data_IF_493052267464
#
_entry.id   IF_493052267464
#
_cell.length_a   1.000
_cell.length_b   1.000
_cell.length_c   1.000
_cell.angle_alpha   90.00
_cell.angle_beta   90.00
_cell.angle_gamma   90.00
#
_symmetry.space_group_name_H-M   'P 1'
#
loop_
_entity.id
_entity.type
_entity.pdbx_description
1 polymer ?
#
# COMPACT_ATOMS: atom_id res chain seq x y z
N UNK A 1 0.35 -19.49 -60.56
CA UNK A 1 -0.29 -18.66 -61.56
C UNK A 1 -1.25 -17.72 -60.94
N UNK A 2 -1.33 -16.54 -61.00
CA UNK A 2 -2.24 -15.40 -60.09
C UNK A 2 -3.75 -15.60 -60.72
N UNK A 3 -4.28 -14.74 -59.94
CA UNK A 3 -5.62 -14.05 -60.27
C UNK A 3 -6.70 -14.44 -59.69
N UNK A 4 -7.19 -13.74 -58.71
CA UNK A 4 -7.87 -12.12 -58.43
C UNK A 4 -9.42 -12.58 -58.29
N UNK A 5 -10.06 -11.71 -57.80
CA UNK A 5 -11.91 -11.56 -57.23
C UNK A 5 -11.91 -10.31 -58.75
N UNK A 6 -13.28 -10.28 -58.84
CA UNK A 6 -14.03 -9.35 -59.25
C UNK A 6 -14.94 -9.07 -58.20
N UNK A 7 -14.79 -7.51 -58.23
CA UNK A 7 -16.54 -6.92 -57.56
C UNK A 7 -17.22 -6.92 -57.97
N UNK A 8 -18.66 -6.96 -57.88
CA UNK A 8 -20.01 -6.25 -57.81
C UNK A 8 -20.72 -6.02 -59.53
N UNK A 9 -22.32 -6.49 -58.63
CA UNK A 9 -23.22 -5.82 -59.51
C UNK A 9 -24.64 -6.09 -58.71
N UNK A 10 -24.78 -5.28 -57.95
CA UNK A 10 -26.17 -4.33 -57.32
C UNK A 10 -27.38 -4.91 -57.92
N UNK A 11 -28.25 -5.28 -57.02
CA UNK A 11 -29.63 -4.49 -56.65
C UNK A 11 -30.59 -4.71 -57.25
N UNK A 12 -31.60 -5.30 -56.68
CA UNK A 12 -33.13 -4.72 -57.11
C UNK A 12 -34.00 -5.18 -55.62
N UNK A 13 -34.59 -4.52 -54.57
CA UNK A 13 -35.96 -4.68 -54.26
C UNK A 13 -35.99 -5.91 -53.55
N UNK A 14 -37.01 -5.28 -52.05
CA UNK A 14 -37.35 -4.21 -51.68
C UNK A 14 -37.63 -4.60 -49.90
N UNK A 15 -37.99 -3.56 -48.77
CA UNK A 15 -38.58 -3.68 -47.89
C UNK A 15 -38.15 -4.99 -46.68
N UNK A 16 -36.89 -4.23 -45.89
CA UNK A 16 -37.63 -4.78 -44.74
C UNK A 16 -36.78 -3.84 -43.78
N UNK A 17 -37.71 -3.26 -42.99
CA UNK A 17 -37.96 -1.69 -42.22
C UNK A 17 -36.56 -1.84 -41.53
N UNK A 18 -36.15 0.03 -41.28
CA UNK A 18 -35.36 0.33 -40.49
C UNK A 18 -35.28 -0.04 -39.43
N UNK A 19 -34.96 -1.06 -38.56
CA UNK A 19 -34.23 -1.47 -37.54
C UNK A 19 -33.46 -0.45 -37.18
N UNK A 20 -33.71 0.52 -36.29
CA UNK A 20 -32.79 1.79 -35.75
C UNK A 20 -31.75 0.71 -35.23
N UNK A 21 -30.78 1.08 -35.93
CA UNK A 21 -29.20 0.48 -35.67
C UNK A 21 -29.13 1.63 -34.27
N UNK A 22 -28.91 0.92 -33.14
CA UNK A 22 -28.65 1.32 -31.97
C UNK A 22 -27.21 2.03 -32.29
N UNK A 23 -26.73 2.78 -32.25
CA UNK A 23 -25.67 3.34 -31.87
C UNK A 23 -24.66 2.60 -31.03
N UNK A 24 -24.14 1.49 -31.11
CA UNK A 24 -23.05 1.46 -30.29
C UNK A 24 -21.99 1.82 -30.21
N UNK A 25 -22.07 2.98 -29.41
CA UNK A 25 -20.95 3.94 -28.85
C UNK A 25 -20.14 3.39 -28.82
N UNK A 26 -18.98 3.13 -29.71
CA UNK A 26 -17.75 2.60 -29.71
C UNK A 26 -17.06 3.47 -28.61
N UNK A 27 -16.99 2.58 -27.42
CA UNK A 27 -16.04 3.18 -26.10
C UNK A 27 -15.08 3.50 -26.77
N UNK A 28 -14.72 5.31 -26.15
CA UNK A 28 -13.85 5.78 -27.27
C UNK A 28 -12.28 5.20 -25.97
N UNK A 29 -11.56 3.79 -26.45
CA UNK A 29 -10.92 3.43 -25.43
C UNK A 29 -9.75 4.90 -24.97
N UNK A 30 -9.51 4.55 -23.99
CA UNK A 30 -8.68 6.08 -23.10
C UNK A 30 -7.43 5.83 -23.80
N UNK A 31 -6.45 7.00 -24.32
CA UNK A 31 -5.57 7.15 -25.03
C UNK A 31 -4.48 6.73 -23.54
N UNK A 32 -3.42 5.83 -24.62
CA UNK A 32 -2.07 5.17 -23.85
C UNK A 32 -1.82 6.08 -22.98
N UNK A 33 -1.00 5.40 -21.45
CA UNK A 33 -0.70 5.94 -20.28
C UNK A 33 0.69 5.83 -20.69
N UNK A 34 1.85 6.64 -20.13
CA UNK A 34 2.81 6.33 -19.92
C UNK A 34 2.87 6.23 -18.69
N UNK A 35 3.69 4.91 -18.50
CA UNK A 35 4.43 3.68 -17.35
C UNK A 35 5.65 3.61 -16.73
N UNK A 36 6.06 4.32 -15.56
CA UNK A 36 7.66 3.45 -15.34
C UNK A 36 7.30 1.84 -14.54
N UNK A 37 7.89 0.83 -14.95
CA UNK A 37 7.78 -0.24 -14.77
C UNK A 37 8.76 -0.93 -14.18
N UNK A 38 8.60 -1.69 -12.74
CA UNK A 38 9.78 -1.76 -12.16
C UNK A 38 10.22 -3.22 -11.68
N UNK A 39 10.94 -4.14 -11.34
CA UNK A 39 10.92 -5.42 -11.67
C UNK A 39 11.54 -5.49 -9.66
N UNK A 40 11.27 -5.66 -8.90
CA UNK A 40 11.78 -5.41 -7.82
C UNK A 40 11.76 -6.85 -6.75
N UNK A 41 12.72 -7.05 -6.03
CA UNK A 41 12.77 -8.02 -4.59
C UNK A 41 12.33 -7.08 -3.66
N UNK A 42 11.46 -7.86 -2.74
CA UNK A 42 11.01 -7.15 -1.45
C UNK A 42 11.12 -8.37 -0.10
N UNK A 43 11.45 -7.80 1.22
CA UNK A 43 11.59 -8.19 2.20
C UNK A 43 11.29 -7.61 3.40
N UNK A 44 11.08 -8.43 4.32
CA UNK A 44 9.95 -8.05 5.40
C UNK A 44 8.97 -6.85 5.33
N UNK A 45 7.84 -7.61 4.70
CA UNK A 45 6.75 -7.13 4.78
C UNK A 45 6.12 -7.23 6.27
N UNK A 46 5.45 -5.89 6.91
CA UNK A 46 4.41 -6.75 8.04
C UNK A 46 3.69 -7.68 8.04
N UNK A 47 4.04 -9.09 8.98
CA UNK A 47 2.84 -10.22 8.93
C UNK A 47 3.76 -10.97 8.07
N UNK A 48 4.69 -11.47 7.11
CA UNK A 48 5.66 -12.31 6.49
C UNK A 48 7.03 -12.11 7.48
N UNK A 49 7.44 -13.57 7.55
CA UNK A 49 8.50 -13.79 8.01
C UNK A 49 9.77 -12.71 7.14
N UNK A 50 10.68 -12.55 8.07
CA UNK A 50 11.85 -11.40 7.39
C UNK A 50 12.87 -12.27 6.33
N UNK A 51 12.75 -13.34 5.82
CA UNK A 51 13.73 -14.22 5.12
C UNK A 51 13.26 -14.30 4.07
N UNK A 52 11.74 -14.36 3.65
CA UNK A 52 10.97 -14.10 2.15
C UNK A 52 10.97 -13.28 1.21
N UNK A 53 11.89 -13.54 0.45
CA UNK A 53 11.84 -12.92 -1.07
C UNK A 53 10.53 -12.66 -1.57
N UNK A 54 9.99 -11.49 -1.76
CA UNK A 54 9.05 -11.46 -3.25
C UNK A 54 9.38 -10.71 -4.22
N UNK A 55 9.06 -11.65 -5.40
CA UNK A 55 9.49 -10.83 -6.63
C UNK A 55 8.13 -10.01 -6.92
N UNK A 56 8.15 -9.12 -7.47
CA UNK A 56 6.99 -7.38 -7.40
C UNK A 56 7.57 -7.30 -8.41
N UNK A 57 6.33 -7.28 -9.50
CA UNK A 57 6.15 -6.20 -10.61
C UNK A 57 5.03 -4.98 -10.69
N UNK A 58 6.14 -3.84 -10.31
CA UNK A 58 4.89 -2.47 -10.41
C UNK A 58 5.11 -1.44 -11.71
N UNK A 59 3.89 -0.95 -11.96
CA UNK A 59 3.72 -0.28 -13.07
C UNK A 59 3.03 0.81 -12.60
N UNK A 60 3.34 2.12 -12.46
CA UNK A 60 3.45 3.59 -11.86
C UNK A 60 2.90 4.27 -12.71
N UNK A 61 1.69 4.77 -12.67
CA UNK A 61 1.29 5.78 -14.08
C UNK A 61 1.15 6.97 -13.04
N UNK A 62 0.33 7.82 -13.93
CA UNK A 62 0.29 9.46 -13.06
C UNK A 62 -0.40 9.96 -12.19
N UNK A 63 -1.19 8.49 -11.35
CA UNK A 63 -2.49 8.98 -10.40
C UNK A 63 -2.68 7.51 -10.23
N UNK A 64 -2.17 6.47 -10.24
CA UNK A 64 -2.05 5.16 -10.21
C UNK A 64 -1.05 4.25 -10.15
N UNK A 65 -1.29 3.01 -9.29
CA UNK A 65 0.32 2.03 -9.48
C UNK A 65 -0.74 0.67 -9.25
N UNK A 66 -0.42 -0.22 -10.38
CA UNK A 66 -0.51 -1.84 -10.26
C UNK A 66 0.71 -2.00 -9.74
N UNK A 67 0.77 -3.37 -8.40
CA UNK A 67 1.51 -4.14 -8.10
C UNK A 67 1.28 -5.70 -8.14
N UNK A 68 1.77 -6.72 -8.75
CA UNK A 68 1.88 -7.54 -8.85
C UNK A 68 2.52 -8.53 -8.06
N UNK A 69 2.14 -9.12 -6.79
CA UNK A 69 3.08 -9.77 -6.08
C UNK A 69 3.10 -11.36 -6.83
N UNK A 70 4.22 -11.55 -7.61
CA UNK A 70 4.26 -12.84 -8.52
C UNK A 70 4.74 -13.76 -7.91
N UNK A 71 4.71 -14.26 -6.40
CA UNK A 71 5.30 -15.08 -5.52
C UNK A 71 3.73 -15.32 -4.61
N UNK A 72 2.45 -14.38 -4.60
CA UNK A 72 1.50 -14.97 -4.31
C UNK A 72 0.59 -14.80 -5.05
N UNK A 73 0.45 -14.46 -6.43
CA UNK A 73 -0.55 -14.32 -7.50
C UNK A 73 -1.35 -12.95 -6.54
N UNK A 74 -0.65 -12.06 -6.13
CA UNK A 74 -1.71 -11.58 -5.54
C UNK A 74 -1.36 -9.78 -6.20
N UNK A 75 -2.60 -9.18 -6.48
CA UNK A 75 -3.10 -7.86 -7.28
C UNK A 75 -2.92 -6.64 -6.15
N UNK A 76 -2.28 -5.62 -6.18
CA UNK A 76 -2.97 -4.60 -5.81
C UNK A 76 -3.24 -2.94 -7.02
N UNK A 77 -4.09 -2.17 -6.37
CA UNK A 77 -4.45 -1.45 -7.17
C UNK A 77 -4.42 -0.12 -6.19
N UNK A 78 -3.27 0.46 -6.41
CA UNK A 78 -3.71 2.29 -5.39
C UNK A 78 -4.56 3.51 -6.71
N UNK A 79 -4.84 3.73 -6.34
CA UNK A 79 -5.86 4.80 -7.06
C UNK A 79 -6.08 6.00 -6.24
N UNK A 80 -5.40 7.13 -7.11
CA UNK A 80 -5.25 8.22 -6.69
C UNK A 80 -6.61 9.52 -7.40
N UNK A 81 -6.86 8.78 -8.42
CA UNK A 81 -7.69 9.44 -9.47
C UNK A 81 -9.23 9.55 -8.82
N UNK A 82 -9.63 8.76 -7.52
CA UNK A 82 -10.89 8.45 -6.95
C UNK A 82 -10.86 9.98 -5.73
N UNK A 83 -12.11 10.06 -5.61
CA UNK A 83 -11.98 11.03 -4.56
C UNK A 83 -11.92 10.77 -3.19
N UNK A 84 -11.42 9.50 -2.70
CA UNK A 84 -10.56 9.54 -1.82
C UNK A 84 -9.70 8.47 -2.05
N UNK A 85 -8.47 8.52 -2.43
CA UNK A 85 -7.40 7.73 -2.18
C UNK A 85 -7.67 6.24 -1.96
N UNK A 86 -7.37 5.06 -2.51
CA UNK A 86 -7.73 3.80 -2.07
C UNK A 86 -6.86 2.84 -2.62
N UNK A 87 -6.98 1.47 -2.00
CA UNK A 87 -5.95 0.57 -2.15
C UNK A 87 -7.47 -0.93 -2.63
N UNK A 88 -7.39 -0.88 -4.12
CA UNK A 88 -7.93 -2.16 -4.22
C UNK A 88 -7.42 -3.27 -4.12
N UNK A 89 -7.59 -4.33 -2.97
CA UNK A 89 -6.81 -5.81 -3.10
C UNK A 89 -7.16 -7.11 -3.76
N UNK A 90 -6.91 -7.18 -4.84
CA UNK A 90 -7.97 -8.37 -6.23
C UNK A 90 -7.19 -9.85 -5.64
N UNK A 91 -7.86 -10.86 -5.67
CA UNK A 91 -7.63 -12.15 -5.30
C UNK A 91 -6.94 -12.89 -6.10
N UNK A 92 -6.21 -14.19 -6.25
CA UNK A 92 -5.24 -14.32 -7.41
C UNK A 92 -6.08 -14.98 -8.58
N UNK A 93 -7.26 -15.25 -8.61
CA UNK A 93 -8.10 -15.60 -9.39
C UNK A 93 -8.88 -14.31 -10.24
N UNK A 94 -8.84 -13.10 -9.58
CA UNK A 94 -9.69 -11.84 -10.27
C UNK A 94 -11.14 -12.23 -9.95
N UNK A 95 -11.58 -12.85 -8.79
CA UNK A 95 -12.99 -12.96 -8.95
C UNK A 95 -13.58 -11.94 -7.71
N UNK A 96 -12.62 -11.66 -7.11
CA UNK A 96 -13.27 -10.79 -5.86
C UNK A 96 -11.83 -9.61 -5.41
N UNK A 97 -12.13 -8.26 -4.91
CA UNK A 97 -11.64 -7.43 -4.49
C UNK A 97 -11.81 -7.01 -2.93
N UNK A 98 -11.26 -6.19 -2.22
CA UNK A 98 -11.57 -5.28 -1.43
C UNK A 98 -10.86 -3.76 -1.46
N UNK A 99 -11.82 -3.05 -0.85
CA UNK A 99 -11.41 -1.77 -0.84
C UNK A 99 -10.78 -1.47 0.55
N UNK A 100 -9.61 -0.97 0.05
CA UNK A 100 -8.91 -0.16 1.73
C UNK A 100 -8.87 1.47 1.68
N UNK A 101 -9.54 2.09 2.15
CA UNK A 101 -9.68 3.59 1.98
C UNK A 101 -9.13 4.46 3.34
N UNK A 102 -8.71 4.15 4.49
CA UNK A 102 -7.70 4.25 5.40
C UNK A 102 -6.24 4.38 5.67
N UNK A 103 -6.25 4.71 4.37
CA UNK A 103 -4.39 4.25 4.08
C UNK A 103 -3.69 5.26 5.03
N UNK A 104 -4.12 5.90 5.85
CA UNK A 104 -2.65 7.04 6.95
C UNK A 104 -3.65 5.97 8.14
N UNK A 105 -4.16 5.18 8.74
CA UNK A 105 -3.95 4.30 10.08
C UNK A 105 -3.08 4.08 10.51
N UNK A 106 -2.15 3.72 10.52
CA UNK A 106 -0.72 3.33 10.99
C UNK A 106 -0.33 4.72 11.60
N UNK A 107 -0.32 5.61 10.90
CA UNK A 107 0.39 7.32 11.53
C UNK A 107 -1.15 7.66 12.45
N UNK A 108 -2.40 7.82 12.24
CA UNK A 108 -2.94 8.16 13.30
C UNK A 108 -2.96 7.68 14.48
N UNK A 109 -2.92 5.97 14.61
CA UNK A 109 -2.58 5.21 15.50
C UNK A 109 -1.26 5.29 16.29
N UNK A 110 -0.29 5.72 15.83
CA UNK A 110 1.17 6.12 16.45
C UNK A 110 0.78 7.29 16.75
N UNK A 111 0.28 8.45 16.75
CA UNK A 111 0.40 9.40 17.28
C UNK A 111 -0.60 9.66 18.82
N UNK A 112 -1.64 8.83 18.41
CA UNK A 112 -2.02 8.89 19.65
C UNK A 112 -0.81 8.17 20.47
N UNK A 113 -0.46 7.00 20.52
CA UNK A 113 0.58 5.86 21.33
C UNK A 113 1.23 7.03 21.84
N UNK A 114 2.08 7.75 20.78
CA UNK A 114 2.86 8.48 21.62
C UNK A 114 2.71 9.45 22.32
N UNK A 115 0.96 10.14 22.23
CA UNK A 115 0.79 10.97 22.95
C UNK A 115 0.42 10.62 24.43
N UNK A 116 0.26 8.94 24.39
CA UNK A 116 -0.55 8.68 25.67
C UNK A 116 1.12 8.05 26.56
N UNK A 117 2.44 8.49 25.31
CA UNK A 117 3.59 7.55 26.17
C UNK A 117 3.90 8.85 26.79
N UNK A 118 3.81 10.07 26.37
CA UNK A 118 3.93 11.62 26.67
C UNK A 118 3.72 11.64 28.08
N UNK A 119 1.79 11.32 27.88
CA UNK A 119 1.13 11.75 29.50
C UNK A 119 1.18 11.07 30.29
N UNK A 120 1.84 9.48 30.02
CA UNK A 120 2.29 8.67 31.22
C UNK A 120 3.70 8.50 31.83
N UNK A 121 4.61 9.33 31.19
CA UNK A 121 5.51 9.60 31.62
C UNK A 121 6.23 10.93 32.34
N UNK A 122 4.59 11.57 32.64
CA UNK A 122 4.76 12.89 33.15
C UNK A 122 4.87 12.75 34.89
N UNK A 123 4.39 12.05 35.67
CA UNK A 123 5.03 11.50 36.67
C UNK A 123 6.61 11.28 36.72
N UNK A 124 6.90 10.59 36.13
CA UNK A 124 8.09 10.08 36.64
C UNK A 124 9.38 10.86 37.07
N UNK A 125 10.54 10.26 37.24
CA UNK A 125 11.56 11.43 37.83
C UNK A 125 12.19 12.03 36.30
N UNK A 126 12.63 13.43 36.46
CA UNK A 126 13.61 14.02 35.17
C UNK A 126 14.14 12.91 34.34
N UNK A 127 15.14 12.28 35.01
CA UNK A 127 16.05 11.45 34.51
C UNK A 127 15.31 10.10 33.62
N UNK A 128 14.78 9.75 34.43
CA UNK A 128 13.80 8.52 33.59
C UNK A 128 13.06 9.07 32.88
N UNK A 129 12.57 10.24 33.11
CA UNK A 129 11.41 10.48 31.60
C UNK A 129 12.14 10.80 30.10
N UNK A 130 13.24 11.39 30.50
CA UNK A 130 14.28 12.04 29.65
C UNK A 130 14.86 10.50 28.60
N UNK A 131 15.46 9.44 29.63
CA UNK A 131 15.37 8.32 28.99
C UNK A 131 14.62 7.44 28.13
N UNK A 132 13.30 6.63 28.71
CA UNK A 132 11.82 6.58 28.02
C UNK A 132 11.54 7.40 26.75
N UNK A 133 11.65 8.57 27.08
CA UNK A 133 11.25 9.36 24.99
C UNK A 133 12.35 9.37 24.59
N UNK A 134 13.84 9.25 25.05
CA UNK A 134 14.98 8.80 23.90
C UNK A 134 14.54 7.69 23.33
N UNK A 135 14.62 6.87 24.29
CA UNK A 135 14.36 5.03 23.97
C UNK A 135 13.30 5.18 22.45
N UNK A 136 12.41 5.82 23.01
CA UNK A 136 11.14 6.02 21.74
C UNK A 136 11.23 7.12 21.08
N UNK A 137 12.24 7.88 20.84
CA UNK A 137 12.67 8.34 19.91
C UNK A 137 11.54 9.69 19.86
N UNK A 138 11.12 10.24 20.75
CA UNK A 138 10.17 11.12 20.83
C UNK A 138 11.00 12.35 21.40
N UNK A 139 10.97 13.97 20.90
CA UNK A 139 11.60 14.80 21.55
C UNK A 139 10.29 15.72 21.73
N UNK A 140 10.05 16.47 22.93
CA UNK A 140 9.13 17.36 23.45
C UNK A 140 9.70 18.93 22.61
N UNK A 141 9.30 19.53 22.61
CA UNK A 141 9.41 21.31 22.54
C UNK A 141 9.13 22.12 24.22
N UNK A 142 9.77 22.99 24.30
CA UNK A 142 9.81 23.89 25.52
C UNK A 142 8.59 23.64 26.16
N UNK A 143 7.23 23.75 25.42
CA UNK A 143 6.06 23.54 25.89
C UNK A 143 5.64 22.38 26.07
N UNK A 144 6.14 21.45 25.85
CA UNK A 144 5.91 20.04 25.99
C UNK A 144 5.00 19.24 24.87
N UNK A 145 5.24 19.95 23.75
CA UNK A 145 4.95 19.34 22.88
C UNK A 145 5.36 18.07 22.06
N UNK A 146 4.85 17.78 21.06
CA UNK A 146 5.82 16.62 20.29
C UNK A 146 6.13 16.89 19.26
N UNK A 147 7.33 16.80 19.24
CA UNK A 147 8.34 17.85 18.32
C UNK A 147 8.90 16.40 16.89
N UNK A 148 8.67 16.03 15.29
CA UNK A 148 9.76 15.45 15.05
C UNK A 148 10.75 16.54 13.98
N UNK A 149 11.80 16.45 14.34
CA UNK A 149 13.02 16.95 13.02
C UNK A 149 13.56 16.25 12.44
N UNK A 150 13.20 16.55 11.24
CA UNK A 150 14.00 16.05 9.73
C UNK A 150 15.56 16.09 9.56
N UNK A 151 16.09 15.32 9.46
CA UNK A 151 17.31 15.70 8.96
C UNK A 151 17.69 14.13 7.75
N UNK A 152 18.46 14.77 6.64
CA UNK A 152 18.94 13.80 5.70
C UNK A 152 20.34 14.04 5.26
N UNK A 153 20.56 13.16 4.99
CA UNK A 153 22.21 12.91 5.27
C UNK A 153 22.14 12.27 3.63
N UNK A 154 23.52 13.18 2.96
CA UNK A 154 23.41 12.74 1.54
C UNK A 154 24.63 12.58 1.53
N UNK A 155 24.93 10.99 1.08
CA UNK A 155 26.80 10.90 1.02
C UNK A 155 26.65 10.56 -0.81
N UNK A 156 28.11 11.23 -0.72
CA UNK A 156 28.31 11.37 -2.74
C UNK A 156 28.37 9.86 -3.16
N UNK A 157 28.42 9.23 -4.46
CA UNK A 157 28.48 8.34 -5.37
C UNK A 157 29.35 7.17 -4.23
N UNK A 158 28.45 6.29 -3.59
CA UNK A 158 28.71 5.15 -3.06
C UNK A 158 28.82 4.16 -4.15
N UNK A 159 28.63 3.83 -4.63
CA UNK A 159 28.45 2.55 -5.63
C UNK A 159 27.59 2.68 -6.83
N UNK A 160 27.21 1.67 -7.46
CA UNK A 160 26.55 1.34 -8.67
C UNK A 160 25.15 0.15 -9.09
N UNK A 161 24.17 0.82 -9.46
CA UNK A 161 22.83 -0.37 -9.22
C UNK A 161 22.67 -0.35 -10.71
N UNK A 162 22.50 -1.45 -11.21
CA UNK A 162 21.58 -1.55 -12.95
C UNK A 162 22.51 -0.74 -13.95
N UNK A 163 23.92 -0.82 -13.64
CA UNK A 163 24.99 0.19 -14.89
C UNK A 163 24.91 1.24 -14.68
N UNK A 164 24.07 2.34 -13.01
CA UNK A 164 24.11 3.41 -12.85
C UNK A 164 24.77 3.79 -11.64
N UNK A 165 25.69 5.27 -11.17
CA UNK A 165 25.76 5.38 -10.30
C UNK A 165 24.71 5.77 -9.28
N UNK A 166 25.32 5.34 -7.85
CA UNK A 166 23.94 5.62 -6.96
C UNK A 166 24.99 6.60 -5.92
N UNK A 167 24.06 7.46 -5.48
CA UNK A 167 24.35 8.29 -4.56
C UNK A 167 23.33 7.40 -2.92
N UNK A 168 23.90 7.83 -1.92
CA UNK A 168 23.32 7.04 -0.56
C UNK A 168 22.35 8.09 -0.17
N UNK A 169 20.86 8.13 0.55
CA UNK A 169 20.40 8.64 1.26
C UNK A 169 19.58 8.48 2.14
N UNK A 170 20.11 9.28 3.42
CA UNK A 170 19.78 8.19 4.71
C UNK A 170 18.45 9.50 4.94
N UNK A 171 17.50 9.12 5.66
CA UNK A 171 16.63 10.42 6.52
C UNK A 171 16.29 10.07 7.41
N UNK A 172 16.52 10.86 8.39
CA UNK A 172 16.48 10.55 10.09
C UNK A 172 15.15 11.34 10.36
N UNK A 173 14.15 10.28 11.12
CA UNK A 173 13.50 11.24 11.99
C UNK A 173 13.59 11.04 13.21
N UNK A 174 14.00 12.41 14.08
CA UNK A 174 14.57 12.80 15.20
C UNK A 174 16.08 11.72 15.03
N UNK A 175 16.17 10.94 16.04
CA UNK A 175 17.06 9.68 15.95
C UNK A 175 17.23 8.44 15.66
N UNK A 176 16.06 8.39 14.59
CA UNK A 176 15.41 6.90 14.46
C UNK A 176 15.43 6.99 12.95
N UNK A 177 16.48 6.00 12.01
CA UNK A 177 16.25 6.05 10.67
C UNK A 177 15.16 5.78 9.92
N UNK A 178 14.85 6.52 9.25
CA UNK A 178 13.45 6.34 8.71
C UNK A 178 13.53 5.57 7.12
N UNK A 179 14.95 5.95 6.15
CA UNK A 179 14.47 5.62 4.82
C UNK A 179 16.47 5.24 4.79
N UNK A 180 16.83 4.35 4.28
CA UNK A 180 18.37 4.21 3.64
C UNK A 180 17.88 3.97 2.51
N UNK A 181 18.53 4.65 1.25
CA UNK A 181 18.17 5.21 -0.08
C UNK A 181 19.63 4.67 -0.85
N UNK A 182 19.73 3.76 -1.73
CA UNK A 182 20.33 4.27 -3.04
C UNK A 182 19.81 4.89 -4.20
N UNK A 183 19.93 5.91 -4.39
CA UNK A 183 19.72 6.70 -5.63
C UNK A 183 20.20 7.11 -6.85
N UNK A 184 19.35 6.26 -7.99
CA UNK A 184 20.18 6.73 -9.32
C UNK A 184 19.49 7.85 -9.75
N UNK A 185 20.19 9.08 -10.57
CA UNK A 185 19.63 9.98 -11.22
C UNK A 185 19.42 9.66 -12.50
N UNK A 186 17.93 8.95 -11.94
CA UNK A 186 16.86 8.83 -13.49
C UNK A 186 15.57 9.94 -12.75
N UNK A 187 15.45 10.71 -14.04
CA UNK A 187 14.27 11.40 -13.99
C UNK A 187 12.64 10.23 -13.86
N UNK A 188 12.13 10.70 -13.44
CA UNK A 188 10.79 10.02 -13.78
C UNK A 188 9.55 11.33 -14.36
N UNK A 189 8.92 10.37 -15.04
CA UNK A 189 7.93 10.58 -16.16
C UNK A 189 6.86 11.47 -15.36
N UNK A 190 7.00 11.31 -13.91
CA UNK A 190 5.93 12.11 -13.01
C UNK A 190 6.53 12.04 -11.71
N UNK A 191 5.71 12.86 -10.58
CA UNK A 191 6.33 12.69 -9.63
C UNK A 191 6.02 11.66 -8.72
N UNK A 192 6.81 10.83 -7.89
CA UNK A 192 6.29 9.68 -6.82
C UNK A 192 5.54 10.23 -5.54
N UNK A 193 6.26 11.71 -5.18
CA UNK A 193 5.63 11.93 -3.97
C UNK A 193 4.09 12.10 -3.18
N UNK A 194 3.60 12.00 -4.29
CA UNK A 194 2.15 11.86 -4.26
C UNK A 194 1.86 10.28 -3.71
N UNK A 195 2.67 9.41 -4.22
CA UNK A 195 1.85 8.03 -3.92
C UNK A 195 2.84 7.30 -2.31
N UNK A 196 4.08 8.62 -2.30
CA UNK A 196 4.08 8.26 -0.37
C UNK A 196 3.36 8.69 0.34
N UNK A 197 2.59 9.85 0.06
CA UNK A 197 1.34 10.57 1.03
C UNK A 197 0.50 9.38 1.21
N UNK A 198 0.08 9.44 -0.47
CA UNK A 198 -0.95 8.28 -0.02
C UNK A 198 -1.08 6.96 0.65
N UNK A 199 0.61 6.15 0.89
CA UNK A 199 0.21 5.04 1.67
C UNK A 199 0.45 5.07 2.79
N UNK A 200 0.65 6.04 3.31
CA UNK A 200 0.29 6.56 4.75
C UNK A 200 1.28 5.69 5.48
N UNK A 201 2.64 5.22 5.26
CA UNK A 201 3.70 4.62 5.70
C UNK A 201 4.79 5.72 6.75
N UNK A 202 4.43 6.92 5.93
CA UNK A 202 5.41 7.91 6.77
C UNK A 202 4.91 9.61 7.14
N UNK A 203 5.38 9.84 8.45
CA UNK A 203 4.79 11.31 8.76
C UNK A 203 4.62 12.39 7.67
N UNK A 204 3.94 13.32 8.13
CA UNK A 204 4.21 14.34 7.16
C UNK A 204 5.71 15.46 6.92
N UNK A 205 6.47 15.15 7.84
CA UNK A 205 7.74 15.50 8.05
C UNK A 205 8.41 14.90 7.28
N UNK A 206 8.97 13.59 7.61
CA UNK A 206 9.37 12.68 6.61
C UNK A 206 8.86 12.85 5.57
N UNK A 207 7.67 13.04 4.76
CA UNK A 207 6.98 13.02 3.31
C UNK A 207 7.72 14.44 2.75
N UNK A 208 7.10 15.53 3.32
CA UNK A 208 8.60 16.76 3.03
C UNK A 208 9.82 16.46 2.67
N UNK A 209 10.52 15.81 3.40
CA UNK A 209 11.80 15.55 2.61
C UNK A 209 12.15 14.53 1.93
N UNK A 210 11.20 13.15 1.62
CA UNK A 210 10.80 12.49 0.72
C UNK A 210 10.82 13.62 -0.95
N UNK A 211 10.03 14.14 -0.64
CA UNK A 211 9.70 14.68 -2.23
C UNK A 211 10.61 15.51 -2.45
N UNK A 212 11.41 15.90 -1.76
CA UNK A 212 12.92 16.66 -2.48
C UNK A 212 13.87 15.86 -2.87
N UNK A 213 14.19 14.29 -2.78
CA UNK A 213 14.92 13.93 -3.11
C UNK A 213 14.75 13.27 -4.71
N UNK A 214 15.24 14.01 -5.52
CA UNK A 214 15.87 13.72 -7.01
C UNK A 214 16.23 12.43 -7.53
N UNK A 215 15.92 11.45 -8.42
CA UNK A 215 16.20 10.50 -9.15
C UNK A 215 14.98 9.39 -8.68
N UNK A 216 15.24 8.07 -8.55
CA UNK A 216 14.91 7.31 -7.96
C UNK A 216 15.48 5.62 -7.33
N UNK A 217 14.86 5.80 -6.20
CA UNK A 217 15.81 4.49 -5.13
C UNK A 217 15.90 3.24 -5.95
N UNK A 218 16.69 2.80 -6.41
CA UNK A 218 16.91 1.74 -6.76
C UNK A 218 17.35 0.04 -6.05
N UNK A 219 17.81 0.77 -4.76
CA UNK A 219 17.49 -0.09 -4.04
C UNK A 219 17.21 0.25 -2.51
N UNK A 220 17.11 0.01 -1.54
CA UNK A 220 17.29 0.93 0.51
C UNK A 220 15.85 -0.16 1.09
N UNK A 221 16.23 0.67 1.88
CA UNK A 221 15.37 -0.33 3.68
C UNK A 221 14.67 1.26 3.57
N UNK A 222 13.48 0.58 3.93
CA UNK A 222 12.17 2.02 4.63
C UNK A 222 11.62 1.27 5.92
N UNK A 223 11.85 1.96 7.09
CA UNK A 223 10.96 1.67 8.62
C UNK A 223 10.02 1.64 8.52
N UNK A 224 8.94 1.03 8.35
CA UNK A 224 7.67 1.36 8.42
C UNK A 224 7.62 1.48 10.34
N UNK A 225 7.60 2.84 10.52
CA UNK A 225 7.14 2.72 11.99
C UNK A 225 5.80 2.90 12.07
N UNK A 226 5.09 1.75 13.04
CA UNK A 226 3.79 1.69 13.54
C UNK A 226 3.89 2.60 14.87
N UNK A 227 2.71 1.80 15.51
CA UNK A 227 2.58 2.64 17.08
C UNK A 227 3.04 1.65 18.18
N UNK A 228 3.11 0.26 17.37
CA UNK A 228 4.03 -0.29 18.37
C UNK A 228 5.39 -0.96 18.05
N UNK A 229 5.54 -1.03 16.68
CA UNK A 229 6.87 -2.12 16.36
C UNK A 229 7.16 -1.02 14.97
N UNK A 230 8.45 -1.70 14.66
CA UNK A 230 9.01 -0.89 13.55
C UNK A 230 9.63 -2.44 12.58
N UNK A 231 8.91 -1.80 11.34
CA UNK A 231 9.10 -2.89 10.43
C UNK A 231 10.18 -2.60 9.36
N UNK A 232 11.45 -3.43 9.01
CA UNK A 232 12.20 -2.60 8.04
C UNK A 232 11.37 -3.71 6.58
N UNK A 233 11.41 -2.68 5.84
CA UNK A 233 10.47 -3.34 4.62
C UNK A 233 11.87 -2.83 3.69
N UNK A 234 12.95 -4.08 3.04
CA UNK A 234 14.00 -3.82 2.24
C UNK A 234 13.26 -4.32 0.15
N UNK A 235 13.80 -3.24 -0.69
CA UNK A 235 13.38 -3.23 -1.68
C UNK A 235 14.76 -3.65 -2.50
N UNK A 236 14.74 -3.72 -3.69
CA UNK A 236 15.81 -4.20 -4.30
C UNK A 236 15.12 -4.46 -6.04
N UNK A 237 15.73 -3.33 -6.47
CA UNK A 237 15.09 -3.33 -8.36
C UNK A 237 16.03 -3.85 -8.77
N UNK A 238 15.26 -4.79 -9.84
CA UNK A 238 16.40 -5.08 -10.91
C UNK A 238 16.12 -5.24 -11.87
N UNK A 239 15.14 -4.68 -12.55
CA UNK A 239 15.06 -3.92 -13.83
C UNK A 239 13.73 -2.81 -13.49
N UNK A 240 13.94 -1.83 -14.68
CA UNK A 240 13.61 -0.53 -14.96
C UNK A 240 13.31 -0.42 -16.18
N UNK A 241 11.99 0.08 -16.76
CA UNK A 241 11.37 0.72 -17.74
C UNK A 241 10.62 1.64 -18.28
N UNK A 242 10.48 2.50 -19.32
CA UNK A 242 9.33 3.18 -19.31
C UNK A 242 8.44 3.15 -20.74
N UNK A 243 7.30 2.57 -20.73
CA UNK A 243 6.24 2.25 -21.99
C UNK A 243 4.76 3.00 -21.66
N UNK A 244 4.42 3.10 -22.71
CA UNK A 244 2.84 3.47 -22.92
C UNK A 244 2.22 2.01 -22.68
N UNK A 245 1.00 2.50 -22.00
CA UNK A 245 0.26 1.04 -21.31
C UNK A 245 -1.20 1.79 -21.80
N UNK A 246 -2.11 0.28 -21.88
CA UNK A 246 -3.40 0.94 -21.92
C UNK A 246 -3.67 0.82 -20.25
N UNK A 247 -4.44 2.22 -20.34
CA UNK A 247 -4.68 2.74 -18.82
C UNK A 247 -5.66 1.78 -18.15
N UNK A 248 -6.60 0.73 -18.72
CA UNK A 248 -7.23 -0.06 -18.77
C UNK A 248 -6.47 -1.41 -17.32
N UNK A 249 -5.33 -1.31 -17.70
CA UNK A 249 -4.43 -2.84 -16.32
C UNK A 249 -4.89 -2.08 -15.77
N UNK A 250 -5.00 -0.96 -14.94
CA UNK A 250 -5.58 0.03 -13.05
C UNK A 250 -6.97 -0.30 -12.76
N UNK A 251 -7.69 -0.76 -13.90
CA UNK A 251 -9.23 -1.22 -13.36
C UNK A 251 -9.48 -2.55 -13.15
N UNK A 252 -10.42 -2.67 -12.39
CA UNK A 252 -10.54 -4.03 -11.95
C UNK A 252 -11.42 -4.68 -12.99
N UNK A 253 -11.19 -6.52 -12.71
CA UNK A 253 -11.12 -7.27 -13.54
C UNK A 253 -13.00 -7.27 -13.86
N UNK A 254 -13.28 -7.39 -15.03
CA UNK A 254 -14.75 -7.90 -15.37
C UNK A 254 -15.16 -9.22 -14.64
N UNK A 255 -16.24 -8.48 -13.73
CA UNK A 255 -16.67 -9.20 -13.21
C UNK A 255 -16.22 -9.17 -11.80
N UNK A 256 -15.17 -8.95 -11.21
CA UNK A 256 -14.92 -8.82 -10.09
C UNK A 256 -16.19 -8.32 -9.09
N UNK A 257 -15.95 -9.09 -7.91
CA UNK A 257 -17.12 -8.72 -6.99
C UNK A 257 -16.46 -8.43 -5.27
N UNK A 258 -16.88 -7.22 -5.10
CA UNK A 258 -16.70 -6.69 -3.71
C UNK A 258 -16.90 -7.78 -2.62
N UNK A 259 -15.79 -8.02 -2.01
CA UNK A 259 -15.60 -8.67 -0.82
C UNK A 259 -16.17 -7.37 0.26
N UNK A 260 -17.18 -6.96 0.93
CA UNK A 260 -17.46 -6.18 1.52
C UNK A 260 -17.44 -6.95 3.30
N UNK A 261 -16.12 -6.50 3.38
CA UNK A 261 -15.51 -7.30 4.79
C UNK A 261 -16.12 -6.19 5.88
N UNK A 262 -17.17 -6.68 6.47
CA UNK A 262 -17.80 -5.58 7.36
C UNK A 262 -16.21 -5.30 8.73
N UNK A 263 -15.75 -3.80 8.64
CA UNK A 263 -14.88 -3.70 9.83
C UNK A 263 -15.35 -3.68 10.79
N UNK A 264 -16.43 -4.01 10.85
CA UNK A 264 -17.37 -4.31 12.54
C UNK A 264 -18.47 -5.14 12.12
N UNK A 265 -18.01 -6.22 13.17
CA UNK A 265 -18.76 -7.54 13.10
C UNK A 265 -19.10 -7.79 14.68
N UNK A 266 -20.03 -8.49 15.10
CA UNK A 266 -20.46 -8.70 16.67
C UNK A 266 -20.11 -9.82 17.11
N UNK A 267 -20.00 -9.30 18.77
CA UNK A 267 -18.80 -10.43 19.74
C UNK A 267 -20.01 -11.53 19.62
N UNK A 268 -19.40 -13.08 19.33
CA UNK A 268 -20.19 -14.19 19.12
C UNK A 268 -20.79 -14.64 20.42
N UNK A 269 -20.50 -13.76 21.41
CA UNK A 269 -21.07 -13.77 22.84
C UNK A 269 -21.89 -12.93 23.84
N UNK A 270 -21.08 -11.70 23.66
CA UNK A 270 -22.04 -10.49 23.85
C UNK A 270 -22.78 -9.73 23.05
N UNK A 271 -22.73 -10.08 21.58
CA UNK A 271 -23.13 -9.37 20.64
C UNK A 271 -22.78 -7.91 20.37
N UNK A 272 -21.97 -7.25 21.29
CA UNK A 272 -21.52 -6.07 20.66
C UNK A 272 -20.63 -5.72 19.22
N UNK A 273 -21.11 -5.04 18.97
CA UNK A 273 -19.84 -4.78 17.97
C UNK A 273 -18.85 -4.07 18.01
N UNK A 274 -17.71 -5.15 17.30
CA UNK A 274 -16.36 -5.11 17.34
C UNK A 274 -15.61 -4.81 15.92
N UNK A 275 -14.66 -3.69 15.96
CA UNK A 275 -13.96 -3.88 14.99
C UNK A 275 -13.07 -4.76 14.91
N UNK A 276 -13.07 -5.81 13.76
CA UNK A 276 -12.06 -6.79 13.37
C UNK A 276 -10.67 -7.24 13.95
N UNK A 277 -10.01 -5.69 13.63
CA UNK A 277 -8.90 -5.45 13.91
C UNK A 277 -8.33 -4.92 15.07
N UNK A 278 -9.29 -4.32 15.84
CA UNK A 278 -9.34 -3.78 17.17
C UNK A 278 -9.98 -4.64 18.14
N UNK A 279 -9.88 -5.98 17.58
CA UNK A 279 -10.67 -7.22 18.20
C UNK A 279 -9.76 -7.52 19.60
N UNK A 280 -10.24 -7.55 20.53
CA UNK A 280 -9.51 -8.05 22.25
C UNK A 280 -8.78 -9.34 21.84
N UNK A 281 -9.68 -10.24 21.09
CA UNK A 281 -9.40 -11.71 20.87
C UNK A 281 -9.86 -12.24 19.39
N UNK A 282 -9.25 -12.93 18.88
CA UNK A 282 -9.83 -14.12 17.50
C UNK A 282 -9.84 -15.54 18.07
N UNK A 283 -10.40 -15.97 16.94
CA UNK A 283 -10.34 -17.60 17.11
C UNK A 283 -11.15 -17.97 15.65
N UNK A 284 -10.19 -18.80 15.37
CA UNK A 284 -10.58 -19.22 13.49
C UNK A 284 -11.32 -20.69 13.46
N UNK A 285 -12.85 -20.44 12.75
CA UNK A 285 -13.87 -21.59 12.70
C UNK A 285 -13.24 -22.54 11.44
N UNK A 286 -14.46 -23.53 11.87
CA UNK A 286 -13.81 -24.86 10.93
C UNK A 286 -13.84 -24.79 9.15
N UNK A 287 -14.82 -23.87 9.43
CA UNK A 287 -14.50 -23.31 7.62
C UNK A 287 -13.61 -22.15 7.18
N UNK A 288 -12.77 -22.03 7.96
CA UNK A 288 -11.99 -21.30 7.94
C UNK A 288 -11.81 -19.59 7.86
N UNK A 289 -13.05 -19.18 8.81
CA UNK A 289 -13.30 -17.92 9.13
C UNK A 289 -13.00 -17.41 10.07
N UNK A 290 -13.27 -16.11 10.82
CA UNK A 290 -12.53 -15.99 12.01
C UNK A 290 -13.73 -15.45 12.99
N UNK A 291 -13.66 -16.04 14.01
CA UNK A 291 -14.81 -15.30 15.33
C UNK A 291 -13.65 -14.03 16.19
N UNK A 292 -14.52 -13.14 16.34
CA UNK A 292 -13.77 -11.48 16.67
C UNK A 292 -14.65 -11.30 18.32
N UNK A 293 -13.79 -11.16 19.17
CA UNK A 293 -14.25 -11.01 20.51
C UNK A 293 -14.04 -9.07 20.88
N UNK A 294 -15.66 -8.96 21.80
CA UNK A 294 -15.29 -7.45 22.33
C UNK A 294 -14.11 -7.04 23.47
N UNK A 295 -14.25 -8.71 24.29
CA UNK A 295 -13.28 -8.39 25.85
C UNK A 295 -12.64 -9.83 25.52
N UNK A 296 -11.27 -10.12 26.60
CA UNK A 296 -10.91 -10.87 26.80
C UNK A 296 -11.41 -12.17 27.39
N UNK A 297 -12.38 -11.36 28.37
CA UNK A 297 -13.11 -12.08 28.89
C UNK A 297 -14.61 -13.33 28.12
N UNK A 298 -15.10 -12.34 26.58
CA UNK A 298 -15.81 -13.20 26.02
C UNK A 298 -14.97 -14.73 25.68
N UNK A 299 -13.56 -14.44 24.94
CA UNK A 299 -12.73 -15.13 24.45
C UNK A 299 -13.03 -16.50 25.74
N UNK A 300 -12.50 -15.97 26.72
CA UNK A 300 -12.70 -17.03 27.27
C UNK A 300 -13.55 -17.92 28.27
N UNK A 301 -15.00 -17.71 27.90
CA UNK A 301 -16.50 -17.92 27.89
C UNK A 301 -16.55 -18.97 26.93
N UNK A 302 -16.36 -18.74 25.63
CA UNK A 302 -16.31 -19.13 24.10
C UNK A 302 -15.99 -20.53 24.55
N UNK A 303 -14.18 -20.40 24.78
CA UNK A 303 -13.14 -21.58 24.87
C UNK A 303 -13.82 -22.43 25.45
N UNK A 304 -14.07 -22.11 26.60
CA UNK A 304 -14.82 -22.98 27.67
C UNK A 304 -15.91 -23.73 27.13
N UNK A 305 -17.15 -23.27 26.84
CA UNK A 305 -18.08 -23.91 26.37
C UNK A 305 -17.96 -24.65 24.71
N UNK A 306 -16.99 -24.21 23.89
CA UNK A 306 -16.12 -25.19 23.17
C UNK A 306 -15.85 -26.08 23.55
N UNK A 307 -14.99 -26.22 24.63
CA UNK A 307 -14.39 -27.01 25.15
C UNK A 307 -15.24 -28.55 26.09
N UNK A 308 -16.46 -27.99 26.20
CA UNK A 308 -17.34 -28.94 27.32
C UNK A 308 -18.58 -29.62 26.06
N UNK A 309 -18.50 -28.49 24.72
CA UNK A 309 -19.26 -29.51 23.15
C UNK A 309 -18.44 -30.55 22.80
N UNK A 310 -17.27 -31.06 23.46
CA UNK A 310 -16.33 -31.99 22.90
C UNK A 310 -15.90 -32.62 23.76
#
# INVERSE_FOLDING_TARGET
>A
MMFYLPLLFWLLLAAQDPTEAKDVKREERAPPMEVLVLLQEVTGRPGSPEEVVELQQVYIGSDRILLEDRSRGLYRILRLDKPQPLVWEISSDGSMYREITDLARIQKDRRLQEEQLVERTRDLPPSERAALLKASHIRLSSEGEIVREIHVEEKPVTGERLGMPVRQVLVHENDRLIADLLVADITTPFSLARFHRASGAFSEEVLVALEKIQGLPLEGTIQVVTATLTHPLVFKVQQWDRKEVDPAIFDLPANCTLIDDDAFVHCPVCGQEVEREASAARARKRDGTWYYFDRRSCFQSWRLNRLKEN
#
